data_IF_930063509302
#
_entry.id   IF_930063509302
#
_cell.length_a   1.000
_cell.length_b   1.000
_cell.length_c   1.000
_cell.angle_alpha   90.00
_cell.angle_beta   90.00
_cell.angle_gamma   90.00
#
_symmetry.space_group_name_H-M   'P 1'
#
loop_
_entity.id
_entity.type
_entity.pdbx_description
1 polymer ?
#
# COMPACT_ATOMS: atom_id res chain seq x y z
N UNK A 1 2.35 -3.44 11.83
CA UNK A 1 1.84 -3.89 11.05
C UNK A 1 0.35 -3.91 11.06
N UNK A 2 -0.51 -2.69 10.69
CA UNK A 2 -1.66 -2.37 10.76
C UNK A 2 -2.62 -2.94 9.78
N UNK A 3 -4.11 -3.20 10.50
CA UNK A 3 -5.43 -4.25 10.38
C UNK A 3 -6.17 -2.52 10.52
N UNK A 4 -7.53 -2.91 9.49
CA UNK A 4 -8.81 -1.98 10.21
C UNK A 4 -9.16 -2.13 11.56
N UNK A 5 -9.48 -3.27 12.56
CA UNK A 5 -9.33 -3.94 13.60
C UNK A 5 -8.21 -4.08 14.46
N UNK A 6 -6.83 -3.64 14.43
CA UNK A 6 -5.56 -3.39 14.92
C UNK A 6 -5.17 -2.18 14.13
N UNK A 7 -4.94 -0.57 14.97
CA UNK A 7 -4.10 0.32 14.64
C UNK A 7 -2.76 0.04 15.58
N UNK A 8 -1.87 0.29 14.68
CA UNK A 8 -0.52 0.20 14.80
C UNK A 8 0.67 1.01 13.96
N UNK A 9 -0.46 2.13 13.32
CA UNK A 9 0.38 3.36 12.45
C UNK A 9 0.96 4.14 13.18
N UNK A 10 1.62 5.29 12.78
CA UNK A 10 1.73 6.29 13.54
C UNK A 10 0.78 7.91 13.34
N UNK A 11 -0.33 7.54 13.05
CA UNK A 11 -1.27 8.56 12.85
C UNK A 11 -2.16 8.88 13.97
N UNK A 12 -2.04 9.42 14.96
CA UNK A 12 -2.77 9.66 16.61
C UNK A 12 -4.64 9.94 15.93
N UNK A 13 -4.70 10.36 14.99
CA UNK A 13 -6.32 10.98 14.58
C UNK A 13 -7.13 9.81 13.40
N UNK A 14 -6.12 9.08 12.59
CA UNK A 14 -6.66 8.01 11.40
C UNK A 14 -6.40 7.35 11.49
N UNK A 15 -6.85 5.27 11.07
CA UNK A 15 -6.33 4.52 10.80
C UNK A 15 -5.94 4.29 9.45
N UNK A 16 -4.66 3.97 9.10
CA UNK A 16 -4.38 4.37 7.69
C UNK A 16 -5.17 2.76 7.04
N UNK A 17 -5.30 1.92 7.38
CA UNK A 17 -5.73 0.31 7.18
C UNK A 17 -7.39 0.62 6.91
N UNK A 18 -8.11 1.39 7.98
CA UNK A 18 -9.25 1.61 7.36
C UNK A 18 -9.98 2.61 6.29
N UNK A 19 -8.48 3.42 6.38
CA UNK A 19 -8.89 4.63 5.35
C UNK A 19 -8.26 4.57 3.86
N UNK A 20 -7.45 3.49 4.20
CA UNK A 20 -6.65 2.90 2.31
C UNK A 20 -7.21 1.84 2.43
N UNK A 21 -7.85 0.63 3.08
CA UNK A 21 -8.21 -0.17 2.72
C UNK A 21 -7.04 -1.34 2.20
N UNK A 22 -6.82 -1.91 3.37
CA UNK A 22 -6.09 -3.12 3.45
C UNK A 22 -5.00 -3.32 4.11
N UNK A 23 -4.02 -4.64 4.85
CA UNK A 23 -3.16 -4.68 5.91
C UNK A 23 -1.77 -4.54 5.69
N UNK A 24 -1.09 -3.54 5.80
CA UNK A 24 -0.04 -2.89 5.43
C UNK A 24 1.22 -2.58 6.65
N UNK A 25 2.63 -2.27 6.62
CA UNK A 25 3.37 -1.84 7.36
C UNK A 25 3.18 -0.32 7.29
N UNK A 26 1.53 0.24 8.05
CA UNK A 26 1.96 1.70 7.51
C UNK A 26 2.73 2.40 8.50
N UNK A 27 3.02 3.74 8.67
CA UNK A 27 3.48 4.54 9.47
C UNK A 27 2.84 5.47 9.73
N UNK A 28 3.28 7.35 8.58
CA UNK A 28 2.19 8.14 8.27
C UNK A 28 1.31 7.50 6.94
N UNK A 29 0.62 6.46 7.31
CA UNK A 29 -0.04 5.93 5.62
C UNK A 29 1.39 5.22 5.24
N UNK A 30 1.25 5.32 4.11
CA UNK A 30 2.32 4.61 3.21
C UNK A 30 2.70 5.89 1.88
N UNK A 31 3.97 5.32 1.74
CA UNK A 31 4.48 5.53 0.40
C UNK A 31 4.77 4.56 -0.68
N UNK A 32 4.08 3.42 -0.10
CA UNK A 32 3.52 2.01 -0.81
C UNK A 32 2.58 0.98 -0.11
N UNK A 33 1.67 0.86 -0.84
CA UNK A 33 0.87 -0.06 -0.57
C UNK A 33 0.29 -1.10 -1.51
N UNK A 34 1.16 -3.00 -1.65
CA UNK A 34 0.54 -3.20 -2.30
C UNK A 34 -0.74 -4.38 -1.72
N UNK A 35 -0.94 -4.24 -1.31
CA UNK A 35 -2.29 -4.77 -0.56
C UNK A 35 -3.64 -4.04 -0.62
N UNK A 36 -3.80 -2.75 -1.05
CA UNK A 36 -4.63 -2.22 -1.42
C UNK A 36 -5.39 -2.59 -2.39
N UNK A 37 -6.92 -2.08 -2.71
CA UNK A 37 -7.85 -2.69 -3.48
C UNK A 37 -7.51 -2.99 -5.19
N UNK A 38 -7.36 -4.01 -5.62
CA UNK A 38 -7.82 -4.21 -6.90
C UNK A 38 -8.83 -3.26 -7.63
N UNK A 39 -8.06 -2.20 -8.56
CA UNK A 39 -8.83 -0.96 -9.47
C UNK A 39 -8.64 -1.25 -11.06
N UNK A 40 -9.86 -1.68 -11.72
CA UNK A 40 -9.88 -2.36 -12.91
C UNK A 40 -9.70 -0.53 -13.63
N UNK A 41 -10.46 0.12 -13.06
CA UNK A 41 -10.73 1.47 -13.73
C UNK A 41 -9.61 2.43 -14.70
N UNK A 42 -9.23 2.81 -15.49
CA UNK A 42 -8.44 4.04 -16.30
C UNK A 42 -9.06 5.06 -16.05
N UNK A 43 -10.08 5.28 -15.09
CA UNK A 43 -10.32 6.32 -14.77
C UNK A 43 -9.90 6.73 -13.18
N UNK A 44 -9.53 5.90 -12.67
CA UNK A 44 -8.79 5.85 -10.97
C UNK A 44 -7.59 7.28 -11.03
N UNK A 45 -8.05 7.76 -11.50
CA UNK A 45 -6.90 8.82 -11.98
C UNK A 45 -7.11 10.20 -10.62
N UNK A 46 -6.15 11.03 -10.14
CA UNK A 46 -5.75 11.62 -9.30
C UNK A 46 -5.93 11.20 -7.81
N UNK A 47 -7.68 10.75 -7.14
CA UNK A 47 -7.76 10.88 -6.47
C UNK A 47 -7.69 9.36 -5.16
N UNK A 48 -8.35 7.97 -6.58
CA UNK A 48 -8.27 6.73 -5.77
C UNK A 48 -7.08 6.02 -6.09
N UNK A 49 -5.78 6.49 -6.37
CA UNK A 49 -5.02 5.44 -6.97
C UNK A 49 -4.36 5.27 -5.29
N UNK A 50 -4.35 6.30 -4.31
CA UNK A 50 -3.85 5.60 -3.06
C UNK A 50 -4.84 4.70 -2.22
N UNK A 51 -6.03 4.21 -2.56
CA UNK A 51 -6.71 3.15 -2.19
C UNK A 51 -6.45 2.02 -2.83
N UNK A 52 -5.36 1.90 -4.05
CA UNK A 52 -5.12 1.17 -5.20
C UNK A 52 -3.99 0.12 -4.66
N UNK A 53 -3.54 -0.73 -5.14
CA UNK A 53 -1.72 -1.23 -5.79
C UNK A 53 -1.05 0.39 -5.74
N UNK A 54 -0.23 0.35 -4.82
CA UNK A 54 0.41 2.28 -5.16
C UNK A 54 1.62 2.00 -4.51
N UNK A 55 2.86 3.00 -5.78
CA UNK A 55 4.10 2.51 -5.12
C UNK A 55 4.42 4.52 -5.88
N UNK A 56 4.28 5.34 -4.76
CA UNK A 56 4.61 6.52 -4.55
C UNK A 56 6.12 6.91 -5.83
N UNK A 57 7.10 6.16 -5.51
CA UNK A 57 7.88 6.10 -6.46
C UNK A 57 8.21 6.01 -7.81
N UNK A 58 7.23 5.10 -8.49
CA UNK A 58 7.33 4.50 -9.83
C UNK A 58 6.07 5.71 -10.00
N UNK A 59 4.64 5.74 -9.56
CA UNK A 59 3.73 6.11 -10.19
C UNK A 59 2.80 6.73 -8.96
N UNK A 60 2.33 8.28 -8.90
CA UNK A 60 1.76 9.12 -7.18
C UNK A 60 0.39 9.15 -8.15
N UNK A 61 -0.09 8.42 -9.12
CA UNK A 61 -1.68 8.90 -9.75
C UNK A 61 -2.27 7.67 -10.06
N UNK A 62 -1.28 6.76 -10.24
CA UNK A 62 -2.16 5.27 -10.88
C UNK A 62 -2.11 4.46 -10.05
N UNK A 63 -2.92 3.42 -9.86
CA UNK A 63 -3.08 2.08 -9.59
C UNK A 63 -2.20 0.93 -10.00
N UNK A 64 -1.40 0.06 -9.74
CA UNK A 64 -0.77 -0.70 -10.61
C UNK A 64 -1.51 -2.24 -11.21
N UNK A 65 -1.26 -2.31 -11.91
CA UNK A 65 -2.18 -3.62 -12.60
C UNK A 65 -1.98 -5.21 -11.28
N UNK A 66 -0.51 -5.42 -11.14
CA UNK A 66 -0.65 -6.27 -10.75
C UNK A 66 0.82 -5.85 -9.90
N UNK A 67 1.00 -6.69 -8.65
CA UNK A 67 2.03 -6.38 -8.11
C UNK A 67 2.57 -7.90 -7.40
N UNK A 68 3.73 -8.40 -7.34
CA UNK A 68 4.48 -9.78 -6.33
C UNK A 68 5.62 -9.47 -5.31
N UNK A 69 5.49 -9.48 -4.30
CA UNK A 69 6.34 -9.79 -3.43
C UNK A 69 7.14 -11.46 -3.26
N UNK A 70 8.33 -11.17 -3.62
CA UNK A 70 9.10 -12.71 -3.82
C UNK A 70 10.40 -12.35 -2.81
N UNK A 71 10.80 -13.11 -2.04
CA UNK A 71 12.13 -13.21 -0.82
C UNK A 71 12.76 -14.18 -1.65
N UNK A 72 14.28 -14.01 -1.54
CA UNK A 72 15.35 -14.95 -1.98
C UNK A 72 15.93 -14.90 -0.90
N UNK A 73 16.49 -16.21 -0.38
CA UNK A 73 17.43 -16.50 0.89
C UNK A 73 19.10 -15.52 0.23
N UNK A 74 19.31 -14.85 1.01
CA UNK A 74 20.81 -14.36 1.29
C UNK A 74 21.72 -15.06 1.71
N UNK A 75 22.52 -16.14 0.50
CA UNK A 75 23.66 -16.63 0.43
C UNK A 75 24.62 -15.53 0.87
N UNK A 76 25.24 -16.00 1.95
CA UNK A 76 26.22 -14.86 2.19
C UNK A 76 27.41 -15.40 1.56
N UNK A 77 27.65 -14.91 0.36
CA UNK A 77 29.31 -15.15 -0.08
C UNK A 77 29.83 -14.40 0.89
N UNK A 78 30.68 -14.93 1.73
CA UNK A 78 31.47 -14.61 2.47
C UNK A 78 32.80 -15.11 1.74
#
# INVERSE_FOLDING_TARGET
FSTYDRDLDNLFYDNCALTYHGAWWFTNCFQSHLNGAYIRSPLALQNTARNGLHWSTYDLYHSMKATTIRIRRQNNLR
#
